data_IF_767225555911
#
_entry.id   IF_767225555911
#
_cell.length_a   1.000
_cell.length_b   1.000
_cell.length_c   1.000
_cell.angle_alpha   90.00
_cell.angle_beta   90.00
_cell.angle_gamma   90.00
#
_symmetry.space_group_name_H-M   'P 1'
#
loop_
_entity.id
_entity.type
_entity.pdbx_description
1 polymer ?
#
# COMPACT_ATOMS: atom_id res chain seq x y z
N UNK A 1 -47.60 -27.79 -21.17
CA UNK A 1 -47.14 -26.64 -20.00
C UNK A 1 -45.69 -26.98 -19.58
N UNK A 2 -44.64 -26.87 -20.24
CA UNK A 2 -43.20 -27.49 -19.88
C UNK A 2 -42.29 -26.35 -20.62
N UNK A 3 -41.10 -25.74 -19.71
CA UNK A 3 -40.35 -24.46 -20.44
C UNK A 3 -40.36 -23.25 -20.59
N UNK A 4 -40.83 -22.67 -19.55
CA UNK A 4 -40.48 -21.61 -19.28
C UNK A 4 -40.04 -20.99 -18.02
N UNK A 5 -38.63 -21.84 -17.66
CA UNK A 5 -37.84 -21.66 -16.50
C UNK A 5 -36.25 -21.63 -16.65
N UNK A 6 -36.09 -21.65 -17.75
CA UNK A 6 -34.49 -21.40 -18.08
C UNK A 6 -33.87 -20.36 -19.02
N UNK A 7 -34.59 -19.17 -19.01
CA UNK A 7 -34.11 -18.32 -19.52
C UNK A 7 -34.20 -16.89 -18.92
N UNK A 8 -33.92 -17.02 -16.85
CA UNK A 8 -34.15 -15.68 -16.15
C UNK A 8 -32.59 -16.08 -15.38
N UNK A 9 -31.76 -17.04 -15.63
CA UNK A 9 -30.47 -17.23 -14.88
C UNK A 9 -29.27 -16.59 -15.78
N UNK A 10 -29.46 -16.09 -16.80
CA UNK A 10 -28.35 -15.63 -17.33
C UNK A 10 -27.59 -14.15 -17.20
N UNK A 11 -28.59 -13.29 -17.32
CA UNK A 11 -28.54 -11.89 -16.56
C UNK A 11 -27.81 -11.53 -15.99
N UNK A 12 -27.91 -12.88 -14.90
CA UNK A 12 -27.30 -12.95 -12.98
C UNK A 12 -26.06 -12.60 -13.54
N UNK A 13 -25.13 -13.08 -14.09
CA UNK A 13 -24.08 -13.95 -14.02
C UNK A 13 -23.01 -12.55 -14.95
N UNK A 14 -23.61 -11.77 -15.49
CA UNK A 14 -23.35 -10.36 -16.29
C UNK A 14 -23.26 -9.37 -15.49
N UNK A 15 -23.91 -9.05 -14.34
CA UNK A 15 -23.57 -8.02 -13.33
C UNK A 15 -22.30 -8.47 -12.79
N UNK A 16 -21.73 -9.20 -12.48
CA UNK A 16 -20.54 -9.62 -11.28
C UNK A 16 -19.13 -9.61 -12.62
N UNK A 17 -19.24 -9.25 -13.73
CA UNK A 17 -18.37 -8.77 -14.40
C UNK A 17 -18.07 -7.25 -14.68
N UNK A 18 -18.57 -6.24 -14.15
CA UNK A 18 -18.29 -5.60 -13.99
C UNK A 18 -17.99 -4.43 -12.76
N UNK A 19 -17.15 -5.36 -12.28
CA UNK A 19 -15.80 -5.17 -11.20
C UNK A 19 -14.58 -4.81 -11.72
N UNK A 20 -14.92 -3.59 -12.78
CA UNK A 20 -13.38 -2.91 -13.28
C UNK A 20 -13.50 -1.93 -12.31
N UNK A 21 -12.33 -2.16 -11.77
CA UNK A 21 -11.12 -0.56 -11.95
C UNK A 21 -10.98 0.03 -10.62
N UNK A 22 -11.73 -0.21 -9.29
CA UNK A 22 -11.40 0.68 -8.16
C UNK A 22 -11.55 0.13 -6.83
N UNK A 23 -10.95 -0.65 -6.54
CA UNK A 23 -10.64 -1.57 -5.39
C UNK A 23 -10.79 -1.23 -3.95
N UNK A 24 -9.84 0.58 -4.34
CA UNK A 24 -9.98 1.11 -3.19
C UNK A 24 -10.74 2.48 -3.51
N UNK A 25 -11.89 2.69 -2.79
CA UNK A 25 -12.61 4.06 -2.32
C UNK A 25 -12.06 4.85 -0.92
N UNK A 26 -10.93 5.63 -0.96
CA UNK A 26 -11.07 6.56 -0.02
C UNK A 26 -12.46 7.39 0.75
N UNK A 27 -12.43 7.06 1.31
CA UNK A 27 -13.92 7.20 2.37
C UNK A 27 -13.51 8.68 3.36
N UNK A 28 -13.73 9.56 2.97
CA UNK A 28 -13.33 10.79 4.00
C UNK A 28 -11.97 10.78 3.90
N UNK A 29 -11.36 11.41 3.02
CA UNK A 29 -10.48 12.11 2.22
C UNK A 29 -10.73 13.84 1.70
N UNK A 30 -10.08 14.45 2.58
CA UNK A 30 -10.45 16.08 2.30
C UNK A 30 -9.64 16.20 0.93
N UNK A 31 -10.40 16.22 -0.27
CA UNK A 31 -9.51 16.62 -1.54
C UNK A 31 -8.94 17.57 -1.10
N UNK A 32 -7.75 17.11 -1.12
CA UNK A 32 -6.47 18.30 -1.22
C UNK A 32 -6.18 18.42 -2.30
N UNK A 33 -6.64 19.47 -3.24
CA UNK A 33 -6.83 19.69 -4.97
C UNK A 33 -5.21 20.59 -5.14
N UNK A 34 -4.67 20.36 -4.16
CA UNK A 34 -3.66 21.62 -3.86
C UNK A 34 -2.12 20.51 -4.40
N UNK A 35 -1.92 19.17 -4.19
CA UNK A 35 -1.21 18.60 -4.74
C UNK A 35 -0.73 17.37 -5.63
N UNK A 36 -1.35 17.42 -6.82
CA UNK A 36 -1.24 17.58 -7.99
C UNK A 36 0.16 17.87 -8.14
N UNK A 37 1.37 16.71 -8.14
CA UNK A 37 2.65 17.06 -8.30
C UNK A 37 3.64 17.31 -6.99
N UNK A 38 2.51 16.76 -5.71
CA UNK A 38 3.46 17.31 -4.27
C UNK A 38 4.66 16.14 -4.14
N UNK A 39 5.53 16.81 -3.49
CA UNK A 39 6.46 16.01 -2.28
C UNK A 39 5.64 15.68 -1.18
N UNK A 40 4.80 14.54 -0.54
CA UNK A 40 4.14 14.59 0.10
C UNK A 40 5.27 14.69 1.44
N UNK A 41 4.82 15.77 2.39
CA UNK A 41 5.60 15.58 3.89
C UNK A 41 4.93 14.56 5.04
N UNK A 42 4.88 13.50 5.70
CA UNK A 42 4.61 12.49 6.43
C UNK A 42 5.08 13.41 7.83
N UNK A 43 4.19 13.61 8.33
CA UNK A 43 4.53 14.08 9.71
C UNK A 43 4.16 12.82 10.90
N UNK A 44 4.73 12.48 11.45
CA UNK A 44 5.24 11.31 12.36
C UNK A 44 5.63 11.43 14.14
N UNK A 45 4.79 11.76 14.89
CA UNK A 45 5.11 12.01 16.13
C UNK A 45 6.03 13.46 15.97
N UNK A 46 7.01 13.60 17.03
CA UNK A 46 8.21 15.10 16.35
C UNK A 46 8.74 14.73 14.83
N UNK A 47 9.29 13.80 14.24
CA UNK A 47 9.88 13.72 13.12
C UNK A 47 8.55 13.77 11.61
N UNK A 48 9.63 14.63 10.68
CA UNK A 48 9.00 14.84 9.36
C UNK A 48 9.40 14.00 8.09
N UNK A 49 9.38 13.29 7.42
CA UNK A 49 9.70 12.54 6.18
C UNK A 49 9.50 13.16 5.21
N UNK A 50 10.10 13.91 4.42
CA UNK A 50 9.73 14.17 3.05
C UNK A 50 10.06 13.49 1.81
N UNK A 51 8.97 12.39 1.05
CA UNK A 51 8.72 11.40 0.04
C UNK A 51 8.17 12.07 -1.02
N UNK A 52 9.31 11.91 -2.09
CA UNK A 52 9.17 11.78 -3.67
C UNK A 52 8.60 10.95 -4.51
N UNK A 53 7.71 11.25 -4.98
CA UNK A 53 6.66 10.72 -5.64
C UNK A 53 6.81 10.69 -7.02
N UNK A 54 6.03 9.90 -7.63
CA UNK A 54 5.63 10.25 -9.37
C UNK A 54 4.75 10.83 -9.75
N UNK A 55 4.54 11.90 -10.00
CA UNK A 55 3.78 12.78 -10.79
C UNK A 55 2.03 12.69 -10.92
N UNK A 56 2.10 10.96 -11.25
CA UNK A 56 1.14 10.68 -11.77
C UNK A 56 0.10 10.18 -10.41
N UNK A 57 0.60 10.07 -9.16
CA UNK A 57 0.40 9.56 -7.94
C UNK A 57 -0.78 10.87 -7.34
N UNK A 58 -1.78 10.23 -6.96
CA UNK A 58 -2.84 11.06 -6.15
C UNK A 58 -2.32 10.48 -4.50
N UNK A 59 -2.53 11.53 -3.65
CA UNK A 59 -1.80 11.39 -2.14
C UNK A 59 -3.14 11.92 -1.66
N UNK A 60 -3.63 11.36 -0.12
CA UNK A 60 -4.35 11.78 0.96
C UNK A 60 -3.82 12.00 2.28
N UNK A 61 -3.90 12.86 3.08
CA UNK A 61 -3.24 12.34 4.43
C UNK A 61 -4.67 12.11 5.15
N UNK A 62 -4.79 10.88 5.63
CA UNK A 62 -6.30 10.62 6.51
C UNK A 62 -5.68 11.68 7.75
N UNK A 63 -7.35 12.39 7.99
CA UNK A 63 -6.89 13.81 9.25
C UNK A 63 -6.74 12.73 10.57
N UNK A 64 -7.62 11.60 10.56
CA UNK A 64 -7.12 10.56 12.15
C UNK A 64 -7.83 8.81 12.15
N UNK A 65 -7.27 8.46 12.52
CA UNK A 65 -6.92 6.70 12.49
C UNK A 65 -8.56 6.20 12.06
N UNK A 66 -8.99 5.67 10.88
CA UNK A 66 -10.23 4.59 10.27
C UNK A 66 -9.72 4.80 9.17
N UNK A 67 -8.97 4.09 8.47
CA UNK A 67 -9.22 3.01 7.31
C UNK A 67 -10.11 2.29 7.70
N UNK A 68 -11.57 2.60 7.04
CA UNK A 68 -12.29 1.93 6.71
C UNK A 68 -12.22 1.05 5.59
N UNK A 69 -10.94 -0.07 5.95
CA UNK A 69 -10.96 -0.68 4.98
C UNK A 69 -12.34 -1.59 4.50
N UNK A 70 -13.55 -0.88 3.64
CA UNK A 70 -14.62 -1.57 3.36
C UNK A 70 -13.43 -3.21 3.05
N UNK A 71 -12.31 -2.95 2.16
CA UNK A 71 -11.70 -4.06 1.36
C UNK A 71 -11.50 -5.36 2.51
N UNK A 72 -12.08 -6.40 2.53
CA UNK A 72 -11.76 -7.46 3.67
C UNK A 72 -10.43 -8.22 2.95
N UNK A 73 -10.18 -7.69 2.09
CA UNK A 73 -8.66 -8.74 1.95
C UNK A 73 -7.49 -8.01 2.43
N UNK A 74 -7.51 -6.39 2.20
CA UNK A 74 -6.79 -5.43 2.94
C UNK A 74 -6.59 -5.78 4.47
N UNK A 75 -7.84 -5.64 5.04
CA UNK A 75 -8.05 -5.93 6.07
C UNK A 75 -7.11 -7.13 6.63
N UNK A 76 -7.37 -8.45 6.13
CA UNK A 76 -6.44 -9.54 6.23
C UNK A 76 -4.60 -9.34 5.83
N UNK A 77 -4.73 -8.63 5.10
CA UNK A 77 -3.35 -8.29 4.34
C UNK A 77 -2.61 -7.68 5.47
N UNK A 78 -3.27 -6.80 6.06
CA UNK A 78 -2.51 -5.90 7.40
C UNK A 78 -2.85 -6.63 8.41
N UNK A 79 -3.28 -7.51 8.71
CA UNK A 79 -3.16 -8.22 9.63
C UNK A 79 -2.18 -9.35 9.91
N UNK A 80 -2.14 -10.28 8.68
CA UNK A 80 -0.75 -11.22 8.07
C UNK A 80 0.12 -11.23 9.28
N UNK A 81 0.71 -10.27 9.83
CA UNK A 81 2.06 -10.35 10.49
C UNK A 81 2.11 -10.21 11.76
N UNK A 82 0.68 -10.01 12.33
CA UNK A 82 0.57 -9.98 14.05
C UNK A 82 1.06 -8.99 14.42
N UNK A 83 1.05 -7.57 13.72
CA UNK A 83 2.06 -6.28 14.11
C UNK A 83 0.40 -5.70 14.85
N UNK A 84 0.86 -5.40 15.86
CA UNK A 84 0.05 -4.82 16.68
C UNK A 84 -0.94 -3.31 15.64
N UNK A 85 -2.22 -3.20 16.00
CA UNK A 85 -2.78 -2.07 15.40
C UNK A 85 -1.65 -0.91 14.95
N UNK A 86 -1.73 -0.54 13.99
CA UNK A 86 -0.89 0.45 13.81
C UNK A 86 -1.21 2.17 14.24
N UNK A 87 -1.08 3.08 14.77
CA UNK A 87 -1.29 3.79 15.70
C UNK A 87 -2.06 4.89 14.82
N UNK A 88 -1.03 4.93 13.58
CA UNK A 88 -1.27 6.09 12.80
C UNK A 88 -1.15 5.65 11.33
N UNK A 89 -2.13 5.81 10.51
CA UNK A 89 -1.52 5.73 9.03
C UNK A 89 -1.27 7.23 8.62
N UNK A 90 -0.12 7.47 7.85
CA UNK A 90 0.69 8.15 7.53
C UNK A 90 0.74 8.43 6.21
N UNK A 91 0.05 7.76 5.43
CA UNK A 91 0.07 7.75 3.65
C UNK A 91 -0.69 6.91 3.30
N UNK A 92 -1.48 7.37 2.29
CA UNK A 92 -2.13 6.89 1.33
C UNK A 92 -2.06 7.60 -0.31
N UNK A 93 -1.65 6.52 -1.37
CA UNK A 93 -1.45 7.18 -2.48
C UNK A 93 -2.18 5.68 -3.29
N UNK A 94 -2.99 6.60 -4.83
CA UNK A 94 -3.34 5.63 -6.00
C UNK A 94 -3.20 6.54 -7.18
N UNK A 95 -3.20 5.86 -8.11
CA UNK A 95 -3.23 6.30 -9.19
C UNK A 95 -4.32 5.61 -10.10
N UNK A 96 -4.71 6.81 -11.20
CA UNK A 96 -6.22 6.47 -11.69
C UNK A 96 -5.49 5.43 -13.34
N UNK A 97 -4.53 5.24 -13.19
CA UNK A 97 -3.55 4.13 -14.36
C UNK A 97 -4.17 2.64 -13.90
N UNK A 98 -4.44 2.06 -15.29
CA UNK A 98 -4.78 0.84 -14.41
C UNK A 98 -3.30 -0.20 -14.11
N UNK A 99 -2.39 0.13 -14.58
CA UNK A 99 -1.07 -0.46 -14.83
C UNK A 99 -0.30 -0.16 -13.55
N UNK A 100 -0.90 0.59 -12.61
CA UNK A 100 -0.57 0.89 -10.53
C UNK A 100 -1.16 0.66 -9.85
N UNK A 101 -0.33 1.09 -8.66
CA UNK A 101 -0.34 0.27 -7.48
C UNK A 101 -1.16 1.31 -6.50
N UNK A 102 -1.52 0.86 -5.03
CA UNK A 102 -1.55 1.14 -3.84
C UNK A 102 -0.61 1.61 -2.79
N UNK A 103 -0.72 2.52 -2.84
CA UNK A 103 0.84 2.39 -1.38
C UNK A 103 -0.11 3.22 -0.17
N UNK A 104 0.07 2.85 1.06
CA UNK A 104 0.05 2.70 2.39
C UNK A 104 1.07 3.11 3.29
N UNK A 105 0.98 3.96 4.13
CA UNK A 105 1.78 4.13 4.94
C UNK A 105 1.39 4.45 6.27
N UNK A 106 2.17 3.58 7.48
CA UNK A 106 1.26 3.46 8.40
C UNK A 106 2.59 3.56 9.12
N UNK A 107 2.47 3.70 11.01
CA UNK A 107 3.41 4.44 12.02
C UNK A 107 3.30 3.14 12.85
N UNK A 108 3.93 2.41 13.73
CA UNK A 108 4.23 1.71 14.73
C UNK A 108 5.32 1.88 15.78
N UNK A 109 4.83 2.52 16.64
CA UNK A 109 5.84 2.83 18.05
C UNK A 109 6.54 1.55 18.87
N UNK A 110 7.50 1.27 18.94
CA UNK A 110 7.84 0.48 20.20
C UNK A 110 8.47 -0.12 19.29
N UNK A 111 8.44 -0.60 18.11
CA UNK A 111 8.80 -1.29 17.17
C UNK A 111 10.41 -1.46 16.63
N UNK A 112 11.19 -2.40 16.07
CA UNK A 112 12.61 -1.80 15.57
C UNK A 112 12.78 -3.25 14.72
N UNK A 113 13.28 -3.01 13.80
CA UNK A 113 13.97 -3.83 12.47
C UNK A 113 14.18 -5.56 12.57
N UNK A 114 14.74 -5.83 13.72
CA UNK A 114 14.59 -6.88 14.74
C UNK A 114 13.42 -7.77 14.71
N UNK A 115 12.70 -6.59 15.55
CA UNK A 115 11.38 -7.30 15.47
C UNK A 115 10.62 -7.43 14.06
N UNK A 116 10.86 -7.10 13.60
CA UNK A 116 10.26 -7.06 11.84
C UNK A 116 10.77 -8.56 10.63
N UNK A 117 12.06 -8.54 11.09
CA UNK A 117 12.89 -9.57 10.31
C UNK A 117 12.40 -11.11 11.09
N UNK A 118 11.87 -10.89 12.33
CA UNK A 118 11.18 -12.42 12.92
C UNK A 118 10.04 -13.03 12.73
N UNK A 119 9.02 -11.58 11.78
CA UNK A 119 7.74 -11.93 11.23
C UNK A 119 8.09 -12.51 9.82
N UNK A 120 9.00 -13.00 9.16
CA UNK A 120 9.38 -13.37 7.96
C UNK A 120 9.73 -14.96 8.41
N UNK A 121 10.01 -15.49 7.17
CA UNK A 121 10.61 -17.05 7.54
C UNK A 121 11.71 -16.99 6.47
N UNK A 122 11.87 -15.71 5.84
CA UNK A 122 12.39 -15.51 4.45
C UNK A 122 13.02 -14.28 4.62
N UNK A 123 14.59 -13.74 3.78
CA UNK A 123 15.60 -12.62 3.88
C UNK A 123 14.69 -11.53 3.30
N UNK A 124 15.30 -10.34 3.30
CA UNK A 124 14.34 -9.54 2.87
C UNK A 124 15.04 -8.83 1.70
N UNK A 125 14.38 -8.92 0.45
CA UNK A 125 14.99 -8.40 -0.97
C UNK A 125 15.68 -7.56 -0.67
N UNK A 126 15.66 -6.32 -0.24
CA UNK A 126 16.79 -5.04 -0.26
C UNK A 126 16.48 -5.20 1.49
N UNK A 127 17.93 -4.42 1.75
CA UNK A 127 18.39 -4.57 3.47
C UNK A 127 18.83 -3.35 3.09
N UNK A 128 18.74 -2.36 4.47
CA UNK A 128 20.09 -1.22 4.47
C UNK A 128 20.12 -0.83 5.97
N UNK A 129 20.78 -0.10 6.43
CA UNK A 129 20.79 -0.15 7.82
C UNK A 129 19.26 0.27 8.84
N UNK A 130 19.08 1.37 8.69
CA UNK A 130 17.98 1.90 8.66
C UNK A 130 16.30 1.18 8.20
N UNK A 131 16.19 0.25 6.99
CA UNK A 131 14.93 -0.14 6.46
C UNK A 131 15.97 -1.27 5.65
N UNK A 132 14.39 -1.83 5.27
CA UNK A 132 14.24 -3.18 4.54
C UNK A 132 13.19 -3.42 3.79
N UNK A 133 12.94 -4.54 2.62
CA UNK A 133 12.13 -4.63 1.77
C UNK A 133 11.46 -5.85 1.91
N UNK A 134 10.58 -6.46 1.87
CA UNK A 134 10.08 -7.59 1.57
C UNK A 134 9.07 -7.52 0.19
N UNK A 135 9.51 -9.15 -0.38
CA UNK A 135 8.19 -8.84 -1.32
C UNK A 135 8.03 -10.13 -1.52
N UNK A 136 6.51 -10.47 -1.63
CA UNK A 136 5.85 -11.75 -1.77
C UNK A 136 4.27 -11.84 -2.40
N UNK A 137 3.75 -12.81 -3.00
CA UNK A 137 2.88 -12.86 -3.28
C UNK A 137 1.28 -12.68 -2.28
N UNK A 138 0.15 -12.26 -2.51
CA UNK A 138 -1.21 -12.79 -1.26
C UNK A 138 -2.29 -12.14 -2.72
N UNK A 139 -2.63 -13.39 -2.64
CA UNK A 139 -4.44 -13.27 -3.30
C UNK A 139 -4.22 -13.08 -5.10
N UNK A 140 -2.99 -13.54 -5.45
CA UNK A 140 -2.51 -12.92 -7.05
C UNK A 140 -1.82 -11.75 -6.99
N UNK A 141 -1.54 -10.86 -6.44
CA UNK A 141 -0.70 -9.51 -6.26
C UNK A 141 0.26 -9.61 -5.54
N UNK A 142 1.29 -9.31 -6.66
CA UNK A 142 2.32 -8.63 -5.82
C UNK A 142 2.90 -8.01 -4.74
N UNK A 143 3.27 -7.95 -3.37
CA UNK A 143 3.23 -7.22 -2.32
C UNK A 143 4.67 -6.52 -2.27
N UNK A 144 4.72 -4.93 -2.31
CA UNK A 144 6.28 -4.69 -1.69
C UNK A 144 6.16 -4.45 0.25
N UNK A 145 6.70 -4.96 1.06
CA UNK A 145 6.20 -4.06 2.31
C UNK A 145 7.72 -3.58 3.04
N UNK A 146 7.61 -2.70 2.79
CA UNK A 146 8.92 -2.09 3.05
C UNK A 146 8.75 -1.70 4.57
N UNK A 147 9.79 -1.29 4.79
CA UNK A 147 10.12 -1.09 6.40
C UNK A 147 11.28 0.22 7.05
N UNK A 148 11.25 1.13 7.13
CA UNK A 148 11.68 2.14 7.73
C UNK A 148 12.18 2.31 9.09
N UNK A 149 13.16 2.11 9.96
CA UNK A 149 13.27 2.65 11.28
C UNK A 149 13.35 4.32 11.47
N UNK A 150 12.79 4.56 12.54
CA UNK A 150 12.94 5.83 13.30
C UNK A 150 13.26 5.48 14.82
N UNK A 151 13.83 6.99 15.93
CA UNK A 151 14.15 6.51 16.94
C UNK A 151 12.81 6.39 17.67
N UNK A 152 11.51 6.21 17.33
CA UNK A 152 10.99 5.66 18.14
C UNK A 152 9.93 4.59 17.64
N UNK A 153 10.09 3.95 16.61
CA UNK A 153 9.61 2.80 15.73
C UNK A 153 9.61 2.45 14.69
N UNK A 154 8.52 2.12 14.08
CA UNK A 154 8.87 2.11 12.14
C UNK A 154 7.63 2.65 11.61
N UNK A 155 8.03 2.70 10.58
CA UNK A 155 7.46 3.32 9.26
C UNK A 155 7.15 1.71 8.35
N UNK A 156 5.94 1.74 8.26
CA UNK A 156 5.41 0.47 7.04
C UNK A 156 4.85 1.31 6.24
N UNK A 157 5.71 0.87 5.06
CA UNK A 157 4.67 0.88 4.04
C UNK A 157 4.63 -0.12 2.49
N UNK A 158 3.57 -0.48 2.38
CA UNK A 158 3.04 -1.17 1.99
C UNK A 158 2.58 -0.75 0.64
N UNK A 159 2.85 -1.47 -0.45
CA UNK A 159 2.97 -1.00 -2.01
C UNK A 159 2.08 -2.33 -2.68
N UNK A 160 1.09 -2.55 -3.27
CA UNK A 160 0.16 -3.34 -3.76
C UNK A 160 0.68 -3.18 -5.22
N UNK A 161 0.67 -4.30 -5.86
CA UNK A 161 0.75 -4.43 -7.54
C UNK A 161 -0.73 -4.87 -8.09
N UNK A 162 -1.18 -4.67 -8.73
CA UNK A 162 -2.19 -4.66 -9.59
C UNK A 162 -1.92 -6.59 -10.10
N UNK A 163 -2.88 -7.30 -10.32
CA UNK A 163 -3.18 -8.68 -10.35
C UNK A 163 -2.53 -9.67 -11.57
N UNK A 164 -3.08 -8.36 -12.97
CA UNK A 164 -2.25 -8.59 -13.98
C UNK A 164 -1.55 -8.12 -14.58
N UNK A 165 -0.42 -7.01 -13.77
CA UNK A 165 0.43 -6.33 -14.64
C UNK A 165 1.98 -7.05 -14.03
N UNK A 166 2.92 -6.56 -14.96
CA UNK A 166 4.05 -7.32 -14.85
C UNK A 166 4.73 -7.17 -13.04
N UNK A 167 5.10 -8.23 -12.56
CA UNK A 167 5.47 -8.23 -11.50
C UNK A 167 7.02 -7.51 -11.29
N UNK A 168 7.55 -7.78 -11.87
CA UNK A 168 9.20 -7.25 -12.11
C UNK A 168 9.23 -5.75 -12.24
N UNK A 169 8.22 -5.64 -13.34
CA UNK A 169 8.31 -4.02 -13.62
C UNK A 169 7.94 -3.05 -12.69
N UNK A 170 6.42 -3.70 -12.03
CA UNK A 170 6.08 -3.19 -10.68
C UNK A 170 7.07 -2.93 -9.19
N UNK A 171 8.04 -4.06 -8.96
CA UNK A 171 8.92 -4.11 -8.17
C UNK A 171 10.22 -2.85 -8.43
N UNK A 172 10.58 -2.93 -9.67
CA UNK A 172 12.16 -2.24 -10.08
C UNK A 172 11.26 -0.61 -10.38
N UNK A 173 10.14 -0.71 -10.95
CA UNK A 173 10.20 0.77 -11.72
C UNK A 173 9.24 1.73 -10.87
N UNK A 174 8.38 0.74 -9.93
CA UNK A 174 7.60 1.63 -9.03
C UNK A 174 7.77 1.52 -7.56
N UNK A 175 8.19 0.45 -7.04
CA UNK A 175 8.89 0.25 -5.67
C UNK A 175 10.12 0.63 -5.68
N UNK A 176 11.29 -0.04 -6.33
CA UNK A 176 12.64 0.33 -6.11
C UNK A 176 12.94 1.71 -6.71
N UNK A 177 12.47 2.28 -7.46
CA UNK A 177 12.76 3.51 -7.89
C UNK A 177 12.47 4.55 -6.97
N UNK A 178 10.95 4.53 -6.60
CA UNK A 178 10.56 5.54 -5.96
C UNK A 178 11.02 5.44 -4.48
N UNK A 179 10.68 4.25 -3.84
CA UNK A 179 11.32 4.04 -2.13
C UNK A 179 12.96 4.21 -2.30
N UNK A 180 13.74 3.37 -3.13
CA UNK A 180 15.27 3.44 -3.09
C UNK A 180 16.70 4.28 -3.98
N UNK A 181 15.61 4.60 -5.19
CA UNK A 181 16.37 5.67 -5.84
C UNK A 181 16.00 6.75 -5.39
N UNK A 182 14.71 7.19 -5.83
CA UNK A 182 14.26 8.91 -5.85
C UNK A 182 14.38 9.36 -4.55
N UNK A 183 14.29 8.79 -3.33
CA UNK A 183 14.20 8.56 -1.71
C UNK A 183 15.45 8.35 -1.29
N UNK A 184 16.70 7.78 -1.50
CA UNK A 184 17.45 7.09 -1.22
C UNK A 184 18.60 7.63 -0.19
N UNK A 185 18.10 9.08 0.16
CA UNK A 185 18.52 10.14 1.71
C UNK A 185 17.63 9.33 2.83
N UNK A 186 16.43 8.32 2.65
CA UNK A 186 15.75 7.54 3.33
C UNK A 186 16.77 6.43 4.66
N UNK A 187 18.07 6.50 3.42
CA UNK A 187 18.25 4.81 3.90
C UNK A 187 19.68 5.13 4.14
N UNK A 188 20.26 6.08 4.33
CA UNK A 188 21.86 6.68 4.36
C UNK A 188 22.17 6.81 5.74
N UNK A 189 21.29 6.87 7.14
CA UNK A 189 21.74 7.49 7.82
C UNK A 189 22.29 5.86 9.22
#
# INVERSE_FOLDING_TARGET
MKNKIKLLILPIFSVFALSCANYIRPVNTVKNHSLINGNPVLKIDRDTLSLKMLGDYRFSQPKDSLIFTTNKELKQLLKRKQLRLPKKQILFTYTNMPIYNNVFGFYYNDLSLDSIRKLYDFSPKISYTNGMMYTYEYQDKTIADIYRETDHGIIRIICIGQPNFDSERFLVSEVEYVFFENNENWWLE
#
